data_IF_097935842523
#
_entry.id   IF_097935842523
#
_cell.length_a   1.000
_cell.length_b   1.000
_cell.length_c   1.000
_cell.angle_alpha   90.00
_cell.angle_beta   90.00
_cell.angle_gamma   90.00
#
_symmetry.space_group_name_H-M   'P 1'
#
loop_
_entity.id
_entity.type
_entity.pdbx_description
1 polymer ?
#
# COMPACT_ATOMS: atom_id res chain seq x y z
N UNK A 1 9.34 3.25 -10.93
CA UNK A 1 10.29 3.78 -10.00
C UNK A 1 10.66 3.89 -9.09
N UNK A 2 10.47 5.63 -8.93
CA UNK A 2 10.60 5.84 -7.53
C UNK A 2 9.79 4.72 -6.22
N UNK A 3 8.63 5.34 -6.55
CA UNK A 3 7.75 4.00 -5.92
C UNK A 3 8.30 2.45 -5.82
N UNK A 4 8.90 1.85 -6.69
CA UNK A 4 9.39 0.52 -6.62
C UNK A 4 10.65 0.47 -5.72
N UNK A 5 11.42 1.13 -5.46
CA UNK A 5 12.42 1.55 -4.54
C UNK A 5 12.27 1.59 -3.24
N UNK A 6 11.08 2.72 -2.78
CA UNK A 6 10.53 2.92 -1.99
C UNK A 6 9.90 1.75 -1.06
N UNK A 7 9.15 0.91 -2.32
CA UNK A 7 8.33 -0.65 -1.63
C UNK A 7 9.10 -1.52 -1.68
N UNK A 8 10.48 -1.38 -1.73
CA UNK A 8 11.75 -2.55 -1.78
C UNK A 8 12.17 -2.65 -0.17
N UNK A 9 12.78 -1.15 0.20
CA UNK A 9 13.32 -0.99 1.23
C UNK A 9 12.18 -0.58 2.18
N UNK A 10 10.86 -0.28 2.68
CA UNK A 10 10.04 -0.40 3.26
C UNK A 10 9.88 -1.52 3.83
N UNK A 11 9.33 -2.52 2.97
CA UNK A 11 8.83 -4.08 3.15
C UNK A 11 9.67 -4.66 4.38
N UNK A 12 11.42 -5.09 4.71
CA UNK A 12 12.19 -5.35 5.29
C UNK A 12 12.13 -4.50 6.34
N UNK A 13 12.09 -3.17 6.27
CA UNK A 13 12.41 -2.27 7.50
C UNK A 13 10.96 -2.54 8.15
N UNK A 14 9.71 -2.61 7.96
CA UNK A 14 8.56 -2.82 8.78
C UNK A 14 8.53 -3.97 9.10
N UNK A 15 9.11 -5.13 8.69
CA UNK A 15 9.21 -6.13 9.47
C UNK A 15 9.90 -6.57 10.40
N UNK A 16 11.51 -5.78 9.99
CA UNK A 16 12.31 -5.78 11.26
C UNK A 16 11.96 -5.07 11.96
N UNK A 17 11.01 -3.63 12.20
CA UNK A 17 10.76 -3.11 13.43
C UNK A 17 9.47 -3.82 14.04
N UNK A 18 8.74 -3.98 13.62
CA UNK A 18 7.34 -5.04 14.11
C UNK A 18 8.30 -6.38 14.77
N UNK A 19 8.91 -7.08 14.58
CA UNK A 19 9.24 -8.61 14.87
C UNK A 19 10.36 -7.80 16.17
N UNK A 20 11.45 -6.97 15.62
CA UNK A 20 12.29 -6.53 16.68
C UNK A 20 11.60 -6.27 18.00
N UNK A 21 10.24 -5.44 18.10
CA UNK A 21 9.89 -5.20 19.57
C UNK A 21 9.11 -5.82 20.17
N UNK A 22 9.17 -7.35 19.84
CA UNK A 22 7.88 -8.19 20.65
C UNK A 22 9.30 -9.22 20.98
N UNK A 23 8.69 -9.69 22.31
CA UNK A 23 9.65 -11.23 23.27
C UNK A 23 9.93 -12.27 21.89
N UNK A 24 10.97 -13.10 22.13
CA UNK A 24 11.08 -13.90 21.29
C UNK A 24 10.03 -15.31 20.90
N UNK A 25 9.11 -15.49 22.07
CA UNK A 25 8.10 -16.30 22.02
C UNK A 25 7.22 -15.86 21.31
N UNK A 26 7.23 -14.78 20.90
CA UNK A 26 5.72 -13.82 20.39
C UNK A 26 5.74 -13.42 19.07
N UNK A 27 7.37 -13.75 17.94
CA UNK A 27 8.03 -13.46 17.14
C UNK A 27 6.80 -14.09 16.00
N UNK A 28 6.45 -15.23 16.10
CA UNK A 28 5.81 -15.93 15.04
C UNK A 28 3.96 -15.35 15.09
N UNK A 29 3.62 -14.66 16.04
CA UNK A 29 2.69 -14.06 15.81
C UNK A 29 2.90 -12.19 14.90
N UNK A 30 3.97 -11.98 15.85
CA UNK A 30 4.14 -10.31 15.20
C UNK A 30 4.39 -10.66 13.48
N UNK A 31 4.99 -11.52 12.77
CA UNK A 31 5.09 -11.58 11.44
C UNK A 31 4.33 -12.24 10.70
N UNK A 32 3.02 -13.08 11.78
CA UNK A 32 1.53 -13.49 11.11
C UNK A 32 0.93 -12.12 10.64
N UNK A 33 1.08 -11.59 11.71
CA UNK A 33 0.17 -9.71 11.97
C UNK A 33 0.76 -9.12 10.83
N UNK A 34 1.94 -9.01 10.35
CA UNK A 34 2.48 -8.00 9.60
C UNK A 34 2.26 -8.46 8.10
N UNK A 35 2.28 -9.89 7.81
CA UNK A 35 1.44 -10.59 6.92
C UNK A 35 0.33 -10.65 6.19
N UNK A 36 -0.42 -10.73 7.32
CA UNK A 36 -2.34 -10.08 7.56
C UNK A 36 -2.06 -8.59 6.80
N UNK A 37 -1.74 -7.53 7.40
CA UNK A 37 -1.71 -6.13 6.82
C UNK A 37 -1.23 -6.30 5.40
N UNK A 38 0.08 -6.75 5.16
CA UNK A 38 0.54 -6.73 3.72
C UNK A 38 -0.38 -7.19 2.83
N UNK A 39 -1.26 -8.54 2.66
CA UNK A 39 -2.40 -9.54 2.10
C UNK A 39 -3.62 -8.28 1.97
N UNK A 40 -3.77 -7.85 3.40
CA UNK A 40 -5.45 -7.19 3.31
C UNK A 40 -4.69 -5.87 2.12
N UNK A 41 -3.76 -5.55 2.25
CA UNK A 41 -3.25 -4.29 1.56
C UNK A 41 -3.60 -4.16 0.22
N UNK A 42 -3.41 -5.74 -0.23
CA UNK A 42 -3.20 -6.06 -2.09
C UNK A 42 -5.09 -6.47 -1.97
N UNK A 43 -5.34 -7.24 -0.73
CA UNK A 43 -6.99 -7.22 -1.24
C UNK A 43 -7.96 -6.08 -0.93
N UNK A 44 -7.75 -4.90 -0.42
CA UNK A 44 -8.73 -4.30 -0.58
C UNK A 44 -7.99 -2.74 -1.33
N UNK A 45 -6.66 -2.89 -1.60
CA UNK A 45 -6.56 -1.53 -2.74
C UNK A 45 -6.52 -2.03 -4.22
N UNK A 46 -6.10 -3.35 -4.65
CA UNK A 46 -6.34 -3.66 -5.73
C UNK A 46 -7.92 -3.17 -6.39
N UNK A 47 -8.95 -3.55 -5.77
CA UNK A 47 -10.41 -3.94 -5.64
C UNK A 47 -10.60 -1.91 -5.69
N UNK A 48 -10.19 -1.12 -4.94
CA UNK A 48 -10.52 0.21 -4.94
C UNK A 48 -9.65 0.70 -6.30
N UNK A 49 -8.46 0.55 -6.99
CA UNK A 49 -8.04 1.02 -7.67
C UNK A 49 -8.48 0.34 -8.97
N UNK A 50 -9.15 -0.65 -9.34
CA UNK A 50 -9.97 -1.22 -10.30
C UNK A 50 -11.45 -0.23 -10.11
N UNK A 51 -12.19 -0.25 -9.40
CA UNK A 51 -12.89 0.64 -9.30
C UNK A 51 -12.95 2.07 -9.93
N UNK A 52 -11.68 2.87 -9.09
CA UNK A 52 -11.24 4.40 -9.68
C UNK A 52 -10.72 4.29 -11.49
N UNK A 53 -10.46 3.13 -11.92
CA UNK A 53 -10.10 2.83 -13.68
C UNK A 53 -11.50 3.10 -14.27
N UNK A 54 -12.68 2.00 -13.58
CA UNK A 54 -14.19 2.17 -14.20
C UNK A 54 -14.85 3.17 -14.25
N UNK A 55 -14.58 4.09 -12.89
CA UNK A 55 -15.34 4.83 -12.40
C UNK A 55 -14.87 6.20 -13.44
N UNK A 56 -13.65 6.47 -14.01
CA UNK A 56 -13.42 7.64 -14.50
C UNK A 56 -12.98 7.03 -16.28
N UNK A 57 -12.70 6.01 -16.38
CA UNK A 57 -12.73 5.34 -17.33
C UNK A 57 -12.95 3.94 -18.31
N UNK A 58 -12.89 2.99 -19.11
CA UNK A 58 -13.51 2.20 -19.47
C UNK A 58 -12.18 1.73 -21.10
N UNK A 59 -12.85 0.73 -21.58
CA UNK A 59 -11.99 -0.19 -22.38
C UNK A 59 -12.33 -0.13 -24.16
N UNK A 60 -13.65 0.80 -24.41
CA UNK A 60 -14.27 0.99 -25.65
C UNK A 60 -13.12 1.76 -26.40
N UNK A 61 -12.46 2.76 -25.82
CA UNK A 61 -11.40 3.47 -26.76
C UNK A 61 -10.33 3.82 -25.99
N UNK A 62 -8.76 3.90 -27.08
CA UNK A 62 -7.62 4.16 -26.19
C UNK A 62 -7.43 5.62 -24.75
N UNK A 63 -8.34 6.57 -25.28
CA UNK A 63 -8.62 7.74 -24.55
C UNK A 63 -8.98 7.67 -23.41
N UNK A 64 -10.25 6.63 -23.40
CA UNK A 64 -10.75 6.28 -21.62
C UNK A 64 -9.84 5.02 -21.10
N UNK A 65 -9.07 4.19 -21.62
CA UNK A 65 -8.16 3.53 -21.19
C UNK A 65 -6.31 4.34 -20.57
N UNK A 66 -6.64 5.43 -21.19
CA UNK A 66 -5.44 5.92 -20.33
C UNK A 66 -6.54 7.10 -18.64
N UNK A 67 -7.51 7.20 -19.56
CA UNK A 67 -7.68 8.33 -18.14
C UNK A 67 -8.01 7.13 -17.28
N UNK A 68 -8.87 6.05 -17.50
CA UNK A 68 -8.88 4.83 -16.54
C UNK A 68 -7.51 4.81 -15.20
N UNK A 69 -6.77 4.52 -16.32
CA UNK A 69 -5.16 4.24 -16.08
C UNK A 69 -4.74 5.04 -15.08
N UNK A 70 -4.72 6.59 -15.48
CA UNK A 70 -4.36 7.77 -14.53
C UNK A 70 -4.97 7.88 -13.20
N UNK A 71 -6.70 7.68 -13.19
CA UNK A 71 -7.28 7.68 -12.06
C UNK A 71 -6.74 6.42 -11.01
N UNK A 72 -6.43 5.30 -11.67
CA UNK A 72 -6.28 3.80 -10.89
C UNK A 72 -4.49 4.48 -10.35
N UNK A 73 -4.04 5.13 -10.92
CA UNK A 73 -2.63 5.22 -10.43
C UNK A 73 -2.66 6.50 -9.51
N UNK A 74 -3.59 7.37 -9.65
CA UNK A 74 -3.62 8.45 -8.59
C UNK A 74 -4.39 8.10 -6.94
N UNK A 75 -5.23 6.95 -7.53
CA UNK A 75 -5.68 6.49 -6.27
C UNK A 75 -4.47 5.61 -5.99
N UNK A 76 -3.97 4.81 -5.78
CA UNK A 76 -2.76 4.03 -5.62
C UNK A 76 -1.72 5.21 -4.49
N UNK A 77 -1.58 6.21 -5.49
CA UNK A 77 -0.95 7.21 -4.86
C UNK A 77 -0.93 8.11 -3.51
N UNK A 78 -2.78 7.87 -3.78
CA UNK A 78 -3.83 9.02 -2.62
C UNK A 78 -3.62 7.46 -1.64
N UNK A 79 -3.89 6.41 -1.56
CA UNK A 79 -3.62 5.37 -0.63
C UNK A 79 -2.14 5.16 -0.24
N UNK A 80 -1.32 5.18 -0.80
CA UNK A 80 0.55 5.24 -0.36
C UNK A 80 0.28 6.46 0.50
N UNK A 81 0.05 8.02 0.36
CA UNK A 81 -0.22 8.62 0.90
C UNK A 81 -0.58 9.09 2.61
N UNK A 82 -1.81 8.55 2.38
CA UNK A 82 -2.64 8.22 3.37
C UNK A 82 -1.98 7.19 4.42
N UNK A 83 -1.34 6.10 3.60
CA UNK A 83 -0.77 5.23 5.18
C UNK A 83 0.42 5.69 5.46
N UNK A 84 0.86 6.65 4.82
CA UNK A 84 2.32 7.78 5.56
C UNK A 84 1.54 8.68 6.70
N UNK A 85 0.91 8.95 6.61
CA UNK A 85 0.16 10.52 7.71
C UNK A 85 0.58 9.64 9.15
N UNK A 86 0.20 8.18 9.57
CA UNK A 86 0.16 8.27 10.99
C UNK A 86 1.98 8.17 11.57
N UNK A 87 2.98 8.02 10.39
CA UNK A 87 4.54 8.09 10.75
C UNK A 87 4.67 9.51 10.90
N UNK A 88 4.01 10.67 10.24
CA UNK A 88 4.10 12.18 10.63
C UNK A 88 3.57 12.61 11.77
N UNK A 89 2.65 11.60 12.69
CA UNK A 89 2.30 12.06 13.96
C UNK A 89 3.22 11.49 15.02
N UNK A 90 4.04 10.47 14.84
CA UNK A 90 5.00 10.02 15.49
C UNK A 90 6.57 10.83 15.44
N UNK A 91 6.60 11.81 14.21
CA UNK A 91 7.69 12.36 14.42
C UNK A 91 8.04 13.89 15.01
N UNK A 92 6.62 14.09 15.68
CA UNK A 92 6.20 15.23 16.06
C UNK A 92 5.93 15.54 17.56
N UNK A 93 6.28 14.28 18.08
CA UNK A 93 6.37 13.80 19.68
C UNK A 93 8.10 13.43 19.96
#
# INVERSE_FOLDING_TARGET
MIAGIGLSIGGPAMQKAVVGLVPRTAVGSASGLYNLFRLLGGAVGVPVSVMAFYWLGGMANPTQLTHGFVAAMATAGILSFLGALPLSRISNE
#
